data_IF_040814781526
#
_entry.id   IF_040814781526
#
_cell.length_a   1.000
_cell.length_b   1.000
_cell.length_c   1.000
_cell.angle_alpha   90.00
_cell.angle_beta   90.00
_cell.angle_gamma   90.00
#
_symmetry.space_group_name_H-M   'P 1'
#
loop_
_entity.id
_entity.type
_entity.pdbx_description
1 polymer ?
#
# COMPACT_ATOMS: atom_id res chain seq x y z
N UNK A 1 48.93 63.70 51.95
CA UNK A 1 48.52 64.10 53.25
C UNK A 1 47.34 62.44 53.19
N UNK A 2 46.84 62.06 54.78
CA UNK A 2 45.96 61.07 54.57
C UNK A 2 44.25 61.95 54.70
N UNK A 3 43.26 60.64 54.94
CA UNK A 3 43.30 59.32 54.54
C UNK A 3 42.20 58.59 54.41
N UNK A 4 41.72 57.33 54.16
CA UNK A 4 40.81 56.98 54.40
C UNK A 4 39.80 57.22 54.51
N UNK A 5 38.55 56.26 54.05
CA UNK A 5 37.80 55.84 54.90
C UNK A 5 36.50 54.62 53.30
N UNK A 6 36.38 54.08 54.61
CA UNK A 6 34.75 52.64 53.38
C UNK A 6 33.57 52.73 54.20
N UNK A 7 32.52 52.46 53.55
CA UNK A 7 31.38 51.90 53.89
C UNK A 7 30.58 50.78 52.67
N UNK A 8 30.01 49.90 53.25
CA UNK A 8 29.64 48.85 52.42
C UNK A 8 28.09 49.42 53.18
N UNK A 9 26.80 49.49 52.05
CA UNK A 9 25.65 48.16 51.82
C UNK A 9 25.03 47.96 50.71
N UNK A 10 24.45 46.66 50.50
CA UNK A 10 23.76 45.94 49.53
C UNK A 10 22.37 46.87 48.33
N UNK A 11 22.62 46.40 47.09
CA UNK A 11 21.25 45.96 46.84
C UNK A 11 21.08 45.58 45.71
N UNK A 12 20.33 44.80 44.79
CA UNK A 12 20.49 43.98 43.77
C UNK A 12 19.72 44.35 42.66
N UNK A 13 19.89 43.86 41.52
CA UNK A 13 19.54 44.42 40.00
C UNK A 13 20.10 44.22 38.94
N UNK A 14 19.94 43.93 37.54
CA UNK A 14 19.59 42.68 37.24
C UNK A 14 20.48 41.98 35.75
N UNK A 15 20.01 41.14 35.13
CA UNK A 15 20.85 40.26 33.74
C UNK A 15 20.03 41.66 32.49
N UNK A 16 20.91 41.96 32.03
CA UNK A 16 20.74 42.81 30.69
C UNK A 16 21.86 42.38 29.56
N UNK A 17 22.48 40.70 29.21
CA UNK A 17 22.85 40.16 28.08
C UNK A 17 22.39 40.72 26.82
N UNK A 18 23.05 41.07 25.72
CA UNK A 18 22.75 41.19 24.52
C UNK A 18 23.23 40.15 23.76
N UNK A 19 21.50 39.74 23.33
CA UNK A 19 21.88 37.99 22.49
C UNK A 19 22.25 38.40 20.78
N UNK A 20 23.10 38.18 20.58
CA UNK A 20 23.39 38.41 18.54
C UNK A 20 22.78 37.36 18.00
N UNK A 21 22.06 38.01 17.21
CA UNK A 21 20.68 36.93 16.24
C UNK A 21 21.73 35.68 15.60
N UNK A 22 21.63 34.87 16.04
CA UNK A 22 22.24 33.56 15.20
C UNK A 22 21.46 33.45 13.43
N UNK A 23 21.83 33.26 12.32
CA UNK A 23 21.21 33.45 11.38
C UNK A 23 20.46 31.66 11.16
N UNK A 24 18.44 31.81 11.52
CA UNK A 24 18.11 30.65 11.53
C UNK A 24 18.28 29.43 10.18
N UNK A 25 18.93 28.55 10.58
CA UNK A 25 19.07 27.38 9.50
C UNK A 25 17.93 26.98 9.03
N UNK A 26 17.38 27.08 7.47
CA UNK A 26 16.34 26.37 6.94
C UNK A 26 16.32 24.65 7.92
N UNK A 27 15.14 24.41 8.84
CA UNK A 27 15.49 22.63 9.06
C UNK A 27 15.13 21.61 8.03
N UNK A 28 16.66 20.90 8.08
CA UNK A 28 16.76 19.74 7.52
C UNK A 28 15.74 18.58 7.52
N UNK A 29 15.31 17.96 6.38
CA UNK A 29 14.77 17.13 5.93
C UNK A 29 15.01 16.09 7.41
N UNK A 30 13.43 15.96 8.11
CA UNK A 30 13.28 14.49 8.11
C UNK A 30 12.77 14.11 7.13
N UNK A 31 12.93 12.72 7.69
CA UNK A 31 12.31 11.67 6.34
C UNK A 31 11.68 10.88 6.82
N UNK A 32 10.53 10.14 6.81
CA UNK A 32 9.31 9.18 7.45
C UNK A 32 9.78 7.67 7.60
N UNK A 33 11.31 7.11 7.98
CA UNK A 33 11.14 5.89 7.85
C UNK A 33 10.52 5.03 9.09
N UNK A 34 9.42 4.26 9.12
CA UNK A 34 9.01 3.47 9.76
C UNK A 34 10.11 2.08 9.72
N UNK A 35 10.71 1.78 10.54
CA UNK A 35 12.11 0.69 11.06
C UNK A 35 11.24 -0.57 11.09
N UNK A 36 11.36 -1.43 9.92
CA UNK A 36 10.83 -2.78 9.78
C UNK A 36 11.54 -3.93 10.67
N UNK A 37 10.67 -3.70 11.80
CA UNK A 37 11.02 -5.02 12.68
C UNK A 37 10.51 -6.29 12.47
N UNK A 38 11.91 -7.14 11.29
CA UNK A 38 11.39 -8.39 11.11
C UNK A 38 10.58 -9.26 11.57
N UNK A 39 9.75 -9.95 11.71
CA UNK A 39 9.46 -10.86 12.54
C UNK A 39 10.01 -11.97 11.78
N UNK A 40 11.06 -12.83 12.82
CA UNK A 40 11.72 -14.59 12.33
C UNK A 40 10.95 -15.59 12.43
N UNK A 41 9.47 -15.46 13.08
CA UNK A 41 8.23 -16.50 13.17
C UNK A 41 7.28 -16.30 12.27
N UNK A 42 7.61 -15.33 10.83
CA UNK A 42 6.57 -15.32 10.45
C UNK A 42 5.97 -16.51 9.26
N UNK A 43 4.82 -16.62 8.73
CA UNK A 43 4.70 -17.73 8.08
C UNK A 43 4.20 -17.53 6.61
N UNK A 44 4.44 -17.34 5.70
CA UNK A 44 3.89 -16.80 4.59
C UNK A 44 2.80 -17.69 3.96
N UNK A 45 1.43 -17.17 3.41
CA UNK A 45 0.26 -17.56 3.76
C UNK A 45 -0.09 -17.02 2.52
N UNK A 46 0.06 -18.02 1.55
CA UNK A 46 -0.63 -17.60 -0.09
C UNK A 46 -2.05 -17.92 -0.45
N UNK A 47 -2.50 -19.01 0.50
CA UNK A 47 -4.29 -18.80 0.55
C UNK A 47 -4.81 -17.45 1.06
N UNK A 48 -4.32 -16.78 2.20
CA UNK A 48 -4.71 -15.89 2.56
C UNK A 48 -4.31 -14.66 1.52
N UNK A 49 -3.49 -14.90 1.23
CA UNK A 49 -3.56 -13.32 -0.16
C UNK A 49 -3.88 -13.56 -1.34
N UNK A 50 -4.30 -15.01 -1.79
CA UNK A 50 -5.25 -15.57 -3.10
C UNK A 50 -6.50 -15.50 -2.72
N UNK A 51 -7.08 -15.47 -1.28
CA UNK A 51 -8.45 -15.25 -0.75
C UNK A 51 -8.26 -13.53 -1.05
N UNK A 52 -7.93 -12.98 0.16
CA UNK A 52 -8.00 -11.77 -0.31
C UNK A 52 -8.40 -11.13 -1.53
N UNK A 53 -7.71 -11.70 -2.57
CA UNK A 53 -8.01 -11.29 -4.35
C UNK A 53 -9.12 -11.48 -4.61
N UNK A 54 -9.32 -12.62 -4.47
CA UNK A 54 -11.03 -13.50 -5.03
C UNK A 54 -11.75 -12.49 -4.42
N UNK A 55 -11.97 -12.41 -3.31
CA UNK A 55 -13.02 -11.69 -2.14
C UNK A 55 -12.31 -10.19 -2.72
N UNK A 56 -11.85 -9.07 -2.68
CA UNK A 56 -11.70 -8.01 -3.60
C UNK A 56 -12.46 -7.65 -4.22
N UNK A 57 -12.53 -8.60 -5.56
CA UNK A 57 -12.89 -8.51 -6.59
C UNK A 57 -14.20 -9.09 -6.58
N UNK A 58 -15.00 -9.70 -5.63
CA UNK A 58 -16.46 -9.83 -5.35
C UNK A 58 -15.96 -11.87 -6.24
N UNK A 59 -14.98 -11.97 -6.65
CA UNK A 59 -15.41 -13.80 -7.12
C UNK A 59 -15.71 -14.41 -5.33
N UNK A 60 -16.68 -15.98 -5.99
CA UNK A 60 -16.59 -16.68 -4.95
C UNK A 60 -14.86 -17.59 -4.37
N UNK A 61 -14.66 -17.51 -3.21
CA UNK A 61 -13.91 -18.52 -2.83
C UNK A 61 -14.00 -20.06 -3.19
N UNK A 62 -13.08 -20.78 -3.83
CA UNK A 62 -13.02 -22.13 -4.43
C UNK A 62 -12.93 -22.69 -2.79
N UNK A 63 -13.58 -24.36 -2.73
CA UNK A 63 -14.36 -25.02 -1.89
C UNK A 63 -12.84 -25.34 -1.00
N UNK A 64 -11.44 -25.47 -1.25
CA UNK A 64 -10.15 -25.84 -0.87
C UNK A 64 -10.06 -24.73 -0.08
N UNK A 65 -10.07 -23.44 -0.88
CA UNK A 65 -9.34 -22.14 -0.57
C UNK A 65 -10.42 -21.72 0.72
N UNK A 66 -11.45 -21.32 1.10
CA UNK A 66 -12.60 -21.66 2.06
C UNK A 66 -12.36 -22.48 3.29
N UNK A 67 -11.77 -23.76 2.98
CA UNK A 67 -11.16 -24.62 4.01
C UNK A 67 -10.14 -23.98 4.80
N UNK A 68 -8.94 -23.98 4.08
CA UNK A 68 -8.03 -23.46 4.89
C UNK A 68 -7.91 -22.18 5.19
N UNK A 69 -8.95 -21.05 4.86
CA UNK A 69 -9.08 -19.87 5.81
C UNK A 69 -9.26 -20.04 7.09
N UNK A 70 -9.81 -21.12 7.36
CA UNK A 70 -10.70 -21.51 8.53
C UNK A 70 -9.66 -21.37 10.26
N UNK A 71 -8.32 -21.10 9.54
CA UNK A 71 -7.37 -21.36 10.45
C UNK A 71 -5.89 -20.70 10.90
N UNK A 72 -5.77 -19.47 10.89
CA UNK A 72 -4.59 -18.40 10.88
C UNK A 72 -4.39 -17.00 11.79
N UNK A 73 -3.43 -17.06 12.29
CA UNK A 73 -3.55 -15.55 13.42
C UNK A 73 -2.21 -14.85 13.40
N UNK A 74 -1.74 -13.69 13.71
CA UNK A 74 -0.52 -12.83 13.76
C UNK A 74 -0.16 -11.39 14.35
N UNK A 75 0.58 -11.02 14.55
CA UNK A 75 0.87 -9.78 15.37
C UNK A 75 2.14 -8.44 15.07
N UNK A 76 2.16 -7.34 15.86
CA UNK A 76 2.79 -5.91 15.13
C UNK A 76 3.98 -4.98 15.38
N UNK A 77 4.34 -3.90 14.40
CA UNK A 77 5.13 -3.19 15.36
C UNK A 77 5.00 -2.11 14.15
N UNK A 78 5.78 -0.34 14.63
CA UNK A 78 5.75 1.16 14.51
C UNK A 78 7.05 1.65 14.70
N UNK A 79 7.42 3.00 14.75
CA UNK A 79 7.06 4.49 13.67
C UNK A 79 8.18 6.06 13.71
N UNK A 80 8.56 6.78 13.16
CA UNK A 80 9.02 8.21 12.97
C UNK A 80 8.93 8.75 11.58
N UNK A 81 8.78 10.39 11.77
CA UNK A 81 8.33 11.77 10.72
C UNK A 81 9.49 12.22 9.83
N UNK A 82 8.77 13.11 8.49
CA UNK A 82 8.57 13.42 7.23
C UNK A 82 9.35 14.05 5.91
N UNK A 83 9.41 13.95 4.70
CA UNK A 83 8.80 14.71 3.66
C UNK A 83 7.46 14.52 3.36
N UNK A 84 7.17 15.24 1.81
CA UNK A 84 6.01 14.55 0.74
C UNK A 84 6.19 13.20 0.30
N UNK A 85 7.26 12.71 0.48
CA UNK A 85 7.67 11.09 0.66
C UNK A 85 6.97 10.62 1.55
N UNK A 86 6.08 9.89 1.39
CA UNK A 86 5.49 8.64 2.57
C UNK A 86 6.41 7.30 2.51
N UNK A 87 7.94 6.89 3.45
CA UNK A 87 8.08 5.80 3.20
C UNK A 87 6.34 4.99 3.68
N UNK A 88 6.61 3.56 2.68
CA UNK A 88 5.48 3.10 2.53
C UNK A 88 6.58 1.31 3.66
N UNK A 89 6.25 0.90 4.66
CA UNK A 89 7.11 -0.12 5.36
C UNK A 89 6.15 -1.76 4.42
N UNK A 90 7.01 -2.77 4.12
CA UNK A 90 6.31 -3.83 3.90
C UNK A 90 6.28 -4.39 5.18
N UNK A 91 4.97 -5.14 5.40
CA UNK A 91 4.64 -6.15 6.51
C UNK A 91 5.29 -7.34 6.32
N UNK A 92 5.62 -8.48 7.11
CA UNK A 92 6.39 -9.70 6.63
C UNK A 92 5.76 -10.36 5.68
N UNK A 93 7.25 -11.03 4.48
CA UNK A 93 6.75 -11.84 3.53
C UNK A 93 6.33 -10.76 2.53
N UNK A 94 6.04 -9.30 2.71
CA UNK A 94 5.67 -8.57 1.96
C UNK A 94 4.35 -8.56 1.04
N UNK A 95 3.96 -8.63 2.22
CA UNK A 95 1.85 -8.83 2.10
C UNK A 95 1.22 -7.79 1.41
N UNK A 96 1.15 -6.58 1.93
CA UNK A 96 0.98 -5.22 2.64
C UNK A 96 2.05 -4.34 2.56
N UNK A 97 1.52 -3.09 2.02
CA UNK A 97 2.60 -2.10 2.47
C UNK A 97 1.70 -1.00 3.61
N UNK A 98 2.73 -0.79 4.69
CA UNK A 98 1.72 0.14 5.32
C UNK A 98 2.20 1.81 5.45
N UNK A 99 1.68 2.42 5.17
CA UNK A 99 1.96 4.15 4.83
C UNK A 99 1.71 5.02 6.30
N UNK A 100 2.13 5.82 6.72
CA UNK A 100 1.99 6.74 7.51
C UNK A 100 1.33 7.92 7.16
N UNK A 101 -0.14 7.62 7.51
CA UNK A 101 -0.87 8.91 7.09
C UNK A 101 -1.49 9.67 8.73
N UNK A 102 -1.39 11.12 8.68
CA UNK A 102 -2.11 12.05 9.46
C UNK A 102 -3.32 12.40 9.28
N UNK A 103 -4.79 12.16 10.39
CA UNK A 103 -6.02 12.62 10.31
C UNK A 103 -6.36 13.38 11.33
N UNK A 104 -6.73 14.87 11.07
CA UNK A 104 -7.23 15.43 12.19
C UNK A 104 -6.55 16.75 12.48
N UNK A 105 -6.95 17.44 13.03
CA UNK A 105 -5.70 18.58 14.12
C UNK A 105 -5.97 18.58 15.75
N UNK A 106 -5.41 17.96 16.60
CA UNK A 106 -3.86 17.78 16.11
C UNK A 106 -4.03 16.15 15.29
N UNK A 107 -2.97 15.79 14.55
CA UNK A 107 -2.81 14.64 13.91
C UNK A 107 -2.73 13.58 14.03
N UNK A 108 -3.93 12.63 14.29
CA UNK A 108 -3.68 11.13 14.97
C UNK A 108 -3.40 10.36 13.85
N UNK A 109 -2.21 9.64 13.45
CA UNK A 109 -1.02 8.78 13.43
C UNK A 109 -2.01 7.61 13.25
N UNK A 110 -2.20 7.32 11.57
CA UNK A 110 -2.43 5.64 11.73
C UNK A 110 -1.74 5.28 10.25
N UNK A 111 -1.84 3.81 10.13
CA UNK A 111 -0.51 2.90 9.41
C UNK A 111 -2.03 2.41 8.59
N UNK A 112 -2.09 3.23 7.20
CA UNK A 112 -2.85 2.82 6.22
C UNK A 112 -2.56 1.97 4.51
N UNK A 113 -3.26 0.91 4.25
CA UNK A 113 -2.56 0.47 3.14
C UNK A 113 -2.87 1.44 1.85
N UNK A 114 -2.21 1.30 1.53
CA UNK A 114 -2.80 2.27 -0.05
C UNK A 114 -3.14 1.65 -1.43
N UNK A 115 -4.28 1.73 -1.73
CA UNK A 115 -4.60 0.97 -2.11
C UNK A 115 -5.12 1.23 -3.90
N UNK A 116 -4.47 0.94 -4.94
CA UNK A 116 -5.03 0.97 -6.00
C UNK A 116 -6.40 0.76 -6.99
N UNK A 117 -6.81 -0.38 -6.16
CA UNK A 117 -7.50 -1.42 -6.51
C UNK A 117 -8.67 -0.57 -5.69
N UNK A 118 -8.92 -0.05 -5.08
CA UNK A 118 -10.22 0.60 -4.60
C UNK A 118 -10.17 2.07 -4.41
N UNK A 119 -11.22 2.69 -3.64
CA UNK A 119 -11.41 3.83 -3.86
C UNK A 119 -11.86 4.79 -2.46
N UNK A 120 -12.25 3.72 -1.45
CA UNK A 120 -12.48 4.46 0.04
C UNK A 120 -11.19 4.51 0.94
N UNK A 121 -11.72 5.81 1.46
CA UNK A 121 -10.80 6.11 2.58
C UNK A 121 -11.42 5.68 4.07
N UNK A 122 -11.55 4.26 4.32
CA UNK A 122 -11.81 3.89 5.51
C UNK A 122 -10.77 3.82 6.97
N UNK A 123 -11.59 3.77 8.05
CA UNK A 123 -10.62 3.51 9.12
C UNK A 123 -11.26 3.01 10.23
N UNK A 124 -10.52 2.09 11.08
CA UNK A 124 -10.42 1.96 12.69
C UNK A 124 -10.86 3.15 13.23
N UNK A 125 -11.76 3.14 14.08
CA UNK A 125 -12.12 4.32 15.12
C UNK A 125 -11.99 3.61 16.94
N UNK A 126 -11.88 4.62 17.90
CA UNK A 126 -12.01 4.20 18.60
C UNK A 126 -13.51 3.60 19.40
N UNK A 127 -14.35 3.22 18.48
CA UNK A 127 -15.73 2.62 18.64
C UNK A 127 -16.05 1.91 17.97
N UNK A 128 -14.98 0.97 17.15
CA UNK A 128 -14.92 -0.15 16.18
C UNK A 128 -14.93 -1.04 17.31
N UNK A 129 -15.70 -1.96 17.30
CA UNK A 129 -15.74 -3.33 17.56
C UNK A 129 -14.53 -4.38 17.38
N UNK A 130 -13.94 -5.07 18.12
CA UNK A 130 -12.61 -5.68 18.01
C UNK A 130 -11.29 -4.94 18.15
N UNK A 131 -11.65 -3.36 17.62
CA UNK A 131 -10.47 -2.69 17.58
C UNK A 131 -9.05 -2.20 18.90
N UNK A 132 -9.41 -2.69 19.95
CA UNK A 132 -9.48 -2.61 21.23
C UNK A 132 -7.22 -2.60 21.56
N UNK A 133 -6.68 -3.32 20.31
CA UNK A 133 -5.41 -3.06 20.56
C UNK A 133 -4.79 -2.62 19.14
N UNK A 134 -5.63 -1.92 18.82
CA UNK A 134 -5.20 -0.94 16.97
C UNK A 134 -4.80 0.21 17.47
N UNK A 135 -4.07 0.53 16.50
CA UNK A 135 -4.15 2.42 16.25
C UNK A 135 -5.43 2.73 16.16
N UNK A 136 -6.03 3.97 15.92
CA UNK A 136 -7.40 4.47 15.71
C UNK A 136 -8.19 5.93 15.77
N UNK A 137 -8.37 6.29 14.69
CA UNK A 137 -9.44 7.67 14.88
C UNK A 137 -10.11 7.72 15.46
N UNK A 138 -10.37 8.90 16.02
CA UNK A 138 -11.07 9.35 17.18
C UNK A 138 -11.48 10.73 16.81
N UNK A 139 -12.61 10.78 16.37
CA UNK A 139 -13.11 12.20 15.06
C UNK A 139 -13.55 13.47 16.49
N UNK A 140 -13.89 13.11 17.53
CA UNK A 140 -13.97 13.77 19.23
C UNK A 140 -12.98 14.08 19.48
N UNK A 141 -12.06 13.78 19.44
CA UNK A 141 -10.15 14.33 19.54
C UNK A 141 -9.88 15.17 18.24
N UNK A 142 -10.45 15.90 17.07
CA UNK A 142 -9.94 16.49 15.85
C UNK A 142 -10.82 17.55 15.72
N UNK A 143 -10.46 18.80 16.06
CA UNK A 143 -11.22 20.38 15.87
C UNK A 143 -11.13 20.74 14.60
N UNK A 144 -10.43 19.47 13.29
CA UNK A 144 -11.23 19.59 12.12
C UNK A 144 -12.33 19.06 11.38
N UNK A 145 -12.65 17.75 12.25
CA UNK A 145 -13.46 16.94 12.09
C UNK A 145 -15.07 17.27 11.77
N UNK A 146 -15.68 16.83 10.83
CA UNK A 146 -17.22 16.92 10.82
C UNK A 146 -18.21 15.69 10.79
N UNK A 147 -19.06 15.67 11.12
CA UNK A 147 -19.51 14.32 10.89
C UNK A 147 -20.14 15.15 9.85
N UNK A 148 -20.44 13.85 8.41
CA UNK A 148 -21.57 14.37 7.15
C UNK A 148 -22.51 13.53 7.04
N UNK A 149 -23.34 14.29 8.48
CA UNK A 149 -24.67 14.39 8.93
C UNK A 149 -25.63 13.14 7.36
N UNK A 150 -26.27 11.79 7.72
CA UNK A 150 -26.75 11.08 6.54
C UNK A 150 -26.24 10.75 5.51
N UNK A 151 -24.59 10.67 5.71
CA UNK A 151 -24.24 9.93 4.67
C UNK A 151 -23.20 8.69 5.35
N UNK A 152 -23.03 7.48 4.38
CA UNK A 152 -22.93 6.37 5.16
C UNK A 152 -22.03 5.61 4.03
N UNK A 153 -20.93 4.67 4.55
CA UNK A 153 -20.32 3.75 3.52
C UNK A 153 -20.31 2.34 4.11
N UNK A 154 -20.23 1.30 3.24
CA UNK A 154 -20.46 -0.07 3.08
C UNK A 154 -19.81 -0.68 2.15
N UNK A 155 -18.32 -1.15 2.09
CA UNK A 155 -17.33 -2.04 1.57
C UNK A 155 -17.63 -2.90 2.03
N UNK A 156 -18.03 -4.32 0.87
CA UNK A 156 -18.08 -5.75 0.77
C UNK A 156 -16.95 -6.18 -0.12
N UNK A 157 -16.28 -7.16 0.47
CA UNK A 157 -15.30 -7.95 -0.14
C UNK A 157 -16.26 -9.40 -0.21
N UNK A 158 -16.02 -10.36 -1.19
CA UNK A 158 -16.12 -11.48 -1.58
C UNK A 158 -15.97 -12.74 -1.07
N UNK A 159 -15.25 -12.50 0.41
CA UNK A 159 -15.63 -13.65 1.13
C UNK A 159 -16.71 -13.65 2.52
N UNK A 160 -17.35 -12.34 2.50
CA UNK A 160 -18.45 -11.74 2.86
C UNK A 160 -18.10 -10.91 3.90
N UNK A 161 -16.39 -10.70 3.41
CA UNK A 161 -15.89 -9.61 4.93
C UNK A 161 -16.67 -8.05 4.54
N UNK A 162 -16.58 -7.17 5.21
CA UNK A 162 -17.41 -6.46 5.13
C UNK A 162 -16.84 -5.12 6.08
N UNK A 163 -16.14 -3.67 5.83
CA UNK A 163 -16.45 -2.34 6.77
C UNK A 163 -17.66 -1.58 6.30
N UNK A 164 -18.10 -0.78 7.58
CA UNK A 164 -19.49 -0.01 7.30
C UNK A 164 -19.36 0.72 8.36
N UNK A 165 -20.13 2.15 7.98
CA UNK A 165 -20.44 2.96 9.47
C UNK A 165 -20.51 4.56 8.79
N UNK A 166 -20.05 4.86 9.14
CA UNK A 166 -20.15 7.01 9.27
C UNK A 166 -19.36 7.19 8.13
N UNK A 167 -19.38 8.65 7.37
CA UNK A 167 -19.13 9.32 6.94
C UNK A 167 -18.59 10.59 7.74
N UNK A 168 -17.06 11.27 7.84
CA UNK A 168 -16.53 12.57 8.56
C UNK A 168 -15.88 12.90 7.37
N UNK A 169 -15.58 14.47 7.39
CA UNK A 169 -14.93 15.48 6.49
C UNK A 169 -13.81 16.20 7.65
N UNK A 170 -12.51 15.85 7.25
CA UNK A 170 -11.55 16.09 8.04
C UNK A 170 -10.12 16.34 7.59
N UNK A 171 -9.52 16.89 8.10
CA UNK A 171 -7.75 16.85 7.04
C UNK A 171 -7.31 15.46 7.14
N UNK A 172 -6.50 15.16 6.42
CA UNK A 172 -6.01 13.71 5.84
C UNK A 172 -4.53 14.15 5.43
N UNK A 173 -3.32 13.92 5.97
CA UNK A 173 -1.96 14.19 5.35
C UNK A 173 -1.54 12.92 5.00
N UNK A 174 -0.94 12.79 3.75
CA UNK A 174 0.40 12.23 3.29
C UNK A 174 1.93 13.10 3.65
N UNK A 175 2.57 12.45 4.43
CA UNK A 175 3.26 13.47 4.52
C UNK A 175 3.54 14.89 4.69
N UNK A 176 4.13 16.11 4.13
CA UNK A 176 3.89 17.07 3.46
C UNK A 176 2.52 17.59 2.83
N UNK A 177 1.87 16.61 2.09
CA UNK A 177 0.75 17.04 1.41
C UNK A 177 -0.46 16.34 2.15
N UNK A 178 -1.28 17.90 2.81
CA UNK A 178 -2.77 17.98 3.48
C UNK A 178 -3.80 18.04 2.36
N UNK A 179 -4.90 17.47 2.68
CA UNK A 179 -6.25 17.50 2.14
C UNK A 179 -7.38 17.89 3.32
N UNK A 180 -7.63 19.25 3.24
CA UNK A 180 -7.97 20.07 4.38
C UNK A 180 -9.58 19.25 4.37
N UNK A 181 -10.56 19.22 3.59
CA UNK A 181 -11.95 18.35 3.61
C UNK A 181 -12.20 17.04 3.37
N UNK A 182 -10.68 16.04 3.24
CA UNK A 182 -10.91 14.72 2.80
C UNK A 182 -12.06 13.75 3.68
N UNK A 183 -12.74 12.93 2.77
CA UNK A 183 -13.56 12.17 3.35
C UNK A 183 -12.88 11.09 4.02
N UNK A 184 -13.24 10.64 5.09
CA UNK A 184 -13.04 9.80 6.25
C UNK A 184 -13.86 8.89 6.84
N UNK A 185 -14.01 7.62 5.97
CA UNK A 185 -14.88 6.66 6.31
C UNK A 185 -14.76 5.85 8.01
N UNK A 186 -15.47 6.20 8.88
CA UNK A 186 -15.59 5.57 10.46
C UNK A 186 -15.86 4.03 10.56
N UNK A 187 -15.40 3.17 10.19
CA UNK A 187 -15.97 1.96 10.42
C UNK A 187 -16.23 1.72 11.92
N UNK A 188 -17.97 1.80 12.08
CA UNK A 188 -18.42 1.51 13.17
C UNK A 188 -18.46 -0.48 13.20
N UNK A 189 -18.77 -1.07 11.93
CA UNK A 189 -18.84 -2.62 11.90
C UNK A 189 -17.36 -2.98 11.30
N UNK A 190 -16.61 -3.58 11.21
CA UNK A 190 -16.30 -4.78 10.70
C UNK A 190 -16.02 -6.40 10.83
N UNK A 191 -15.80 -6.74 9.88
CA UNK A 191 -15.47 -8.42 9.81
C UNK A 191 -14.58 -9.25 10.11
N UNK A 192 -14.35 -10.37 11.25
CA UNK A 192 -13.31 -10.62 11.94
C UNK A 192 -12.23 -11.47 10.76
N UNK A 193 -12.24 -11.09 9.58
CA UNK A 193 -11.11 -11.39 8.42
C UNK A 193 -10.29 -10.10 9.14
N UNK A 194 -10.48 -8.79 9.23
CA UNK A 194 -9.43 -8.00 9.83
C UNK A 194 -8.83 -8.27 11.01
N UNK A 195 -9.79 -8.59 11.86
CA UNK A 195 -8.73 -8.84 13.66
C UNK A 195 -7.14 -9.94 12.96
N UNK A 196 -7.11 -10.70 11.94
CA UNK A 196 -5.68 -11.35 12.10
C UNK A 196 -4.60 -10.31 11.77
N UNK A 197 -5.50 -8.80 11.37
CA UNK A 197 -4.24 -7.89 10.56
C UNK A 197 -3.32 -6.41 11.83
N UNK A 198 -3.55 -6.55 12.77
CA UNK A 198 -3.75 -5.96 13.65
C UNK A 198 -3.06 -4.91 13.44
N UNK A 199 -1.37 -4.52 12.68
CA UNK A 199 -0.85 -3.52 12.12
C UNK A 199 -1.28 -2.65 11.39
N UNK A 200 -2.71 -3.20 10.95
CA UNK A 200 -3.35 -2.36 9.70
C UNK A 200 -4.15 -1.43 10.29
N UNK A 201 -4.60 -0.27 9.93
CA UNK A 201 -5.24 0.90 11.04
C UNK A 201 -6.12 1.36 10.09
N UNK A 202 -6.27 1.24 8.58
CA UNK A 202 -7.26 1.18 7.63
C UNK A 202 -7.09 1.06 5.93
N UNK A 203 -7.18 1.71 5.26
CA UNK A 203 -7.02 1.67 3.83
C UNK A 203 -6.95 3.14 3.33
N UNK A 204 -6.22 3.48 2.28
CA UNK A 204 -6.74 4.50 1.68
C UNK A 204 -6.87 4.69 -0.21
N UNK A 205 -7.72 4.02 -0.40
CA UNK A 205 -7.97 3.74 -1.79
C UNK A 205 -7.55 5.05 -3.10
N UNK A 206 -6.65 4.36 -3.37
CA UNK A 206 -6.03 5.69 -5.02
C UNK A 206 -7.07 5.33 -6.58
N UNK A 207 -7.38 4.06 -6.52
CA UNK A 207 -8.32 3.99 -8.04
C UNK A 207 -9.19 4.96 -7.87
N UNK A 208 -9.76 5.53 -9.43
CA UNK A 208 -10.44 6.63 -9.33
C UNK A 208 -12.04 6.50 -9.22
N UNK A 209 -12.42 7.62 -8.16
CA UNK A 209 -13.53 7.88 -7.44
C UNK A 209 -14.72 7.71 -8.31
N UNK A 210 -15.03 6.94 -9.10
CA UNK A 210 -16.02 6.32 -9.49
C UNK A 210 -16.54 5.26 -8.97
N UNK A 211 -15.29 4.20 -7.91
CA UNK A 211 -15.77 3.36 -7.44
C UNK A 211 -16.33 3.50 -5.91
N UNK A 212 -15.86 4.95 -5.43
CA UNK A 212 -16.43 5.16 -3.87
C UNK A 212 -17.63 4.64 -3.74
N UNK A 213 -17.81 3.51 -2.25
CA UNK A 213 -19.17 3.09 -1.74
C UNK A 213 -19.94 3.80 -0.79
N UNK A 214 -19.28 5.50 -0.80
CA UNK A 214 -20.65 6.27 -0.04
C UNK A 214 -21.45 6.47 -0.80
N UNK A 215 -22.98 6.62 -0.08
CA UNK A 215 -24.30 7.06 -0.04
C UNK A 215 -25.02 8.03 0.51
N UNK A 216 -25.34 9.12 0.20
CA UNK A 216 -26.22 8.77 -1.18
C UNK A 216 -25.28 9.33 -1.99
N UNK A 217 -24.21 10.33 -1.76
CA UNK A 217 -23.31 10.60 -3.13
C UNK A 217 -21.56 10.14 -2.55
N UNK A 218 -21.11 9.27 -3.50
CA UNK A 218 -19.95 9.14 -3.70
C UNK A 218 -18.95 9.97 -3.96
N UNK A 219 -17.76 9.67 -2.79
CA UNK A 219 -17.18 10.90 -2.32
C UNK A 219 -15.65 10.68 -3.25
N UNK A 220 -14.11 11.82 -2.88
CA UNK A 220 -13.37 11.85 -3.49
C UNK A 220 -12.44 11.17 -2.92
N UNK A 221 -11.41 10.28 -3.91
CA UNK A 221 -10.17 9.56 -3.15
C UNK A 221 -9.03 11.07 -2.46
N UNK A 222 -8.14 10.37 -1.50
CA UNK A 222 -7.51 11.62 -1.70
C UNK A 222 -6.34 12.12 -2.59
N UNK A 223 -6.08 11.37 -3.95
CA UNK A 223 -5.46 11.91 -4.77
C UNK A 223 -6.34 12.81 -5.78
N UNK A 224 -8.07 12.63 -5.87
CA UNK A 224 -8.69 13.34 -6.57
C UNK A 224 -9.37 14.95 -5.67
N UNK A 225 -8.86 14.74 -4.62
CA UNK A 225 -8.98 15.62 -3.85
C UNK A 225 -7.48 16.78 -4.09
N UNK A 226 -6.37 16.10 -3.88
CA UNK A 226 -5.03 16.50 -4.09
C UNK A 226 -4.58 16.99 -5.34
N UNK A 227 -5.45 16.74 -6.76
CA UNK A 227 -4.79 17.42 -7.44
C UNK A 227 -4.65 18.40 -8.07
N UNK A 228 -5.71 19.84 -7.45
CA UNK A 228 -5.59 20.94 -7.40
C UNK A 228 -4.44 21.79 -7.05
N UNK A 229 -3.88 21.01 -6.38
CA UNK A 229 -2.65 21.29 -5.45
C UNK A 229 -1.37 20.68 -5.99
N UNK A 230 -1.18 20.02 -6.51
CA UNK A 230 0.08 19.47 -7.04
C UNK A 230 0.69 19.91 -8.12
N UNK A 231 1.91 19.89 -7.81
CA UNK A 231 2.76 20.34 -9.14
C UNK A 231 2.44 19.46 -10.60
N UNK A 232 2.21 18.51 -10.42
CA UNK A 232 1.42 17.62 -11.44
C UNK A 232 0.34 16.57 -11.14
N UNK A 233 -0.43 16.26 -11.99
CA UNK A 233 -1.91 15.38 -12.13
C UNK A 233 -1.03 13.94 -11.34
N UNK A 234 -0.10 13.42 -10.65
CA UNK A 234 0.43 12.63 -10.59
C UNK A 234 1.04 11.99 -9.50
N UNK A 235 0.78 10.37 -9.00
CA UNK A 235 1.38 9.70 -8.23
C UNK A 235 1.94 8.51 -8.55
N UNK A 236 2.85 8.03 -7.00
CA UNK A 236 4.34 6.78 -7.88
C UNK A 236 4.34 6.27 -6.87
N UNK A 237 4.26 4.82 -6.84
CA UNK A 237 4.53 3.58 -6.43
C UNK A 237 6.03 3.20 -6.65
N UNK A 238 6.85 2.95 -5.62
CA UNK A 238 7.95 2.61 -5.55
C UNK A 238 8.09 1.68 -4.13
N UNK A 239 7.41 0.51 -4.59
CA UNK A 239 7.57 -0.53 -3.14
C UNK A 239 8.57 -1.51 -3.52
N UNK A 240 9.21 -2.01 -2.61
CA UNK A 240 10.49 -2.74 -2.55
C UNK A 240 10.57 -4.07 -1.46
N UNK A 241 10.96 -5.33 -2.11
CA UNK A 241 11.13 -6.66 -1.44
C UNK A 241 12.10 -6.49 -0.26
N UNK A 242 11.44 -6.41 0.91
CA UNK A 242 11.88 -6.52 2.29
C UNK A 242 12.73 -5.59 2.47
N UNK A 243 12.20 -4.80 2.50
CA UNK A 243 12.86 -3.26 3.35
C UNK A 243 11.31 -2.11 2.21
N UNK A 244 11.63 -0.78 3.32
CA UNK A 244 10.62 0.24 3.05
C UNK A 244 10.55 0.65 1.68
N UNK A 245 9.48 1.06 0.88
CA UNK A 245 9.53 1.54 -0.77
C UNK A 245 9.13 2.71 -0.19
N UNK A 246 8.43 3.69 -1.18
CA UNK A 246 7.98 4.90 -1.41
C UNK A 246 6.57 5.10 -2.31
N UNK A 247 5.82 5.96 -1.70
CA UNK A 247 4.90 6.81 -2.48
C UNK A 247 5.13 8.08 -2.73
N UNK A 248 5.37 8.67 -3.59
CA UNK A 248 5.04 10.62 -3.95
C UNK A 248 4.40 10.65 -4.72
N UNK A 249 3.54 11.99 -4.34
CA UNK A 249 2.66 12.52 -4.66
C UNK A 249 2.85 13.65 -5.62
N UNK A 250 2.20 13.92 -6.79
CA UNK A 250 2.42 15.76 -7.76
C UNK A 250 4.26 15.75 -7.98
N UNK A 251 4.48 14.33 -8.03
CA UNK A 251 6.00 14.87 -8.77
C UNK A 251 6.43 12.93 -9.02
N UNK A 252 8.13 13.29 -9.71
CA UNK A 252 8.17 11.91 -10.47
C UNK A 252 9.73 12.23 -9.62
N UNK A 253 10.26 11.49 -9.36
CA UNK A 253 11.82 11.02 -9.03
C UNK A 253 12.60 10.33 -9.96
N UNK A 254 13.31 11.25 -10.65
CA UNK A 254 14.37 10.71 -11.78
C UNK A 254 15.25 9.81 -11.16
N UNK A 255 15.96 9.93 -9.84
CA UNK A 255 17.09 9.09 -8.95
C UNK A 255 16.21 8.17 -8.83
N UNK A 256 15.40 7.71 -8.89
CA UNK A 256 15.06 5.74 -8.31
C UNK A 256 14.57 4.81 -9.08
N UNK A 257 14.69 5.61 -10.08
CA UNK A 257 14.28 4.38 -11.44
C UNK A 257 15.31 4.35 -12.66
N UNK A 258 15.94 3.26 -13.40
CA UNK A 258 16.61 3.37 -14.51
C UNK A 258 16.42 3.27 -16.14
N UNK A 259 16.70 4.02 -16.96
CA UNK A 259 16.49 3.87 -18.07
C UNK A 259 14.61 4.54 -18.05
N UNK A 260 14.18 4.73 -19.44
CA UNK A 260 12.45 5.19 -20.00
C UNK A 260 11.88 4.45 -18.85
N UNK A 261 10.78 5.48 -18.80
CA UNK A 261 9.58 5.27 -18.68
C UNK A 261 8.08 4.56 -19.55
N UNK A 262 7.70 3.80 -19.27
CA UNK A 262 7.08 2.93 -20.70
C UNK A 262 5.68 3.39 -20.33
N UNK A 263 5.14 4.26 -21.04
CA UNK A 263 3.92 4.60 -20.96
C UNK A 263 2.56 3.68 -21.71
N UNK A 264 1.47 3.54 -21.20
CA UNK A 264 0.46 3.26 -21.81
C UNK A 264 -0.91 3.83 -20.94
N UNK A 265 -2.31 3.87 -22.33
CA UNK A 265 -3.04 4.61 -21.66
C UNK A 265 -4.05 4.16 -20.47
N UNK A 266 -4.86 4.35 -19.75
CA UNK A 266 -5.35 3.70 -18.68
C UNK A 266 -7.10 3.27 -18.94
N UNK A 267 -7.75 2.28 -19.48
CA UNK A 267 -9.07 2.26 -19.31
C UNK A 267 -9.75 2.47 -17.81
N UNK A 268 -10.30 3.62 -17.74
CA UNK A 268 -10.55 3.79 -16.32
C UNK A 268 -12.28 3.12 -16.24
N UNK A 269 -12.62 2.70 -17.38
CA UNK A 269 -14.48 2.84 -17.47
C UNK A 269 -15.16 1.99 -16.19
N UNK A 270 -14.19 0.76 -15.63
CA UNK A 270 -14.71 0.12 -14.64
C UNK A 270 -14.16 1.27 -13.08
N UNK A 271 -13.16 2.08 -12.93
CA UNK A 271 -12.81 2.89 -12.30
C UNK A 271 -11.49 2.03 -11.51
N UNK A 272 -10.75 1.52 -12.29
CA UNK A 272 -9.50 0.90 -11.67
C UNK A 272 -8.40 1.48 -13.09
N UNK A 273 -7.08 1.02 -12.59
CA UNK A 273 -5.72 1.45 -13.29
C UNK A 273 -5.57 0.64 -14.52
N UNK A 274 -6.66 -0.06 -15.22
CA UNK A 274 -6.84 -1.13 -15.95
C UNK A 274 -5.74 -0.77 -17.40
N UNK A 275 -4.86 -1.74 -17.71
CA UNK A 275 -3.52 -1.30 -18.76
C UNK A 275 -4.02 -2.54 -19.38
N UNK A 276 -3.08 -2.79 -20.78
CA UNK A 276 -2.61 -3.63 -21.75
C UNK A 276 -0.73 -3.92 -21.48
N UNK A 277 -0.45 -5.05 -20.86
CA UNK A 277 0.87 -5.73 -20.99
C UNK A 277 0.77 -5.84 -22.71
N UNK A 278 1.72 -6.08 -23.25
CA UNK A 278 1.66 -6.04 -25.13
C UNK A 278 2.42 -7.55 -25.49
N UNK A 279 2.73 -8.22 -24.19
CA UNK A 279 3.67 -9.67 -23.78
C UNK A 279 4.19 -9.99 -22.72
N UNK A 280 4.95 -11.13 -22.84
CA UNK A 280 5.47 -11.88 -21.65
C UNK A 280 6.36 -12.39 -22.21
N UNK A 281 7.73 -12.85 -21.02
CA UNK A 281 8.58 -13.77 -21.35
C UNK A 281 9.26 -14.60 -19.90
N UNK A 282 9.52 -15.60 -20.16
CA UNK A 282 9.85 -16.80 -18.95
C UNK A 282 11.70 -16.75 -18.61
N UNK A 283 12.03 -17.30 -18.12
CA UNK A 283 13.10 -17.06 -17.94
C UNK A 283 14.53 -15.88 -18.63
N UNK A 284 15.03 -17.00 -19.74
CA UNK A 284 15.89 -16.38 -20.95
C UNK A 284 15.14 -16.42 -22.64
N UNK A 285 13.75 -16.59 -22.39
CA UNK A 285 12.78 -17.02 -23.35
C UNK A 285 12.81 -15.56 -24.05
N UNK A 286 12.70 -15.17 -25.10
CA UNK A 286 12.20 -13.91 -26.01
C UNK A 286 10.63 -13.51 -25.44
N UNK A 287 10.77 -12.28 -24.94
CA UNK A 287 9.35 -11.60 -25.26
C UNK A 287 8.22 -12.02 -26.49
N UNK A 288 7.00 -12.85 -26.53
CA UNK A 288 6.40 -13.19 -26.60
C UNK A 288 5.26 -11.91 -27.07
N UNK A 289 4.60 -11.56 -28.01
CA UNK A 289 3.84 -11.19 -28.26
C UNK A 289 2.23 -11.66 -27.74
N UNK A 290 1.63 -11.21 -26.59
CA UNK A 290 0.39 -11.78 -26.03
C UNK A 290 0.03 -10.51 -25.23
N UNK A 291 -1.37 -9.68 -25.67
CA UNK A 291 -2.32 -8.97 -24.79
C UNK A 291 -2.55 -9.62 -23.25
N UNK A 292 -2.35 -8.66 -22.42
CA UNK A 292 -2.84 -8.93 -21.22
C UNK A 292 -3.16 -7.85 -20.72
N UNK A 293 -4.59 -7.40 -20.47
CA UNK A 293 -5.37 -6.59 -20.01
C UNK A 293 -5.61 -6.94 -18.33
N UNK A 294 -5.42 -6.22 -17.92
CA UNK A 294 -4.92 -6.35 -16.32
C UNK A 294 -5.11 -5.03 -15.71
N UNK A 295 -5.36 -5.02 -13.91
CA UNK A 295 -5.11 -3.41 -13.00
C UNK A 295 -3.71 -3.70 -12.48
N UNK A 296 -3.13 -2.09 -12.29
CA UNK A 296 -2.29 -2.02 -10.93
C UNK A 296 -2.95 -2.09 -9.87
N UNK A 297 -2.60 -2.96 -8.81
CA UNK A 297 -2.99 -2.51 -7.82
C UNK A 297 -2.38 -3.20 -6.48
N UNK A 298 -1.53 -2.36 -5.73
CA UNK A 298 -1.13 -1.78 -4.81
C UNK A 298 -1.58 -2.59 -3.24
N UNK A 299 -3.02 -2.91 -3.46
CA UNK A 299 -4.03 -3.76 -2.28
C UNK A 299 -3.79 -5.32 -3.01
N UNK A 300 -2.67 -5.73 -3.53
CA UNK A 300 -3.71 -7.26 -4.28
C UNK A 300 -1.60 -7.82 -3.87
N UNK A 301 -1.05 -8.41 -2.88
CA UNK A 301 0.11 -9.11 -3.03
C UNK A 301 0.51 -9.85 -4.26
N UNK A 302 -0.29 -10.52 -4.76
CA UNK A 302 0.58 -11.48 -5.64
C UNK A 302 -0.05 -11.18 -7.01
N UNK A 303 0.40 -11.33 -8.05
CA UNK A 303 0.65 -11.61 -9.64
C UNK A 303 -0.18 -12.48 -10.24
N UNK A 304 -1.54 -11.84 -10.64
CA UNK A 304 -2.63 -12.82 -11.06
C UNK A 304 -3.05 -12.48 -12.77
N UNK A 305 -2.83 -13.67 -12.81
CA UNK A 305 -2.48 -13.81 -14.50
C UNK A 305 -3.60 -14.54 -15.21
N UNK A 306 -3.99 -15.15 -16.71
CA UNK A 306 -4.07 -15.91 -16.77
C UNK A 306 -3.90 -17.42 -16.49
N UNK A 307 -4.41 -18.42 -16.86
CA UNK A 307 -4.00 -20.06 -16.75
C UNK A 307 -3.62 -20.30 -17.81
N UNK A 308 -3.41 -19.39 -19.00
CA UNK A 308 -2.63 -19.87 -20.22
C UNK A 308 -0.78 -19.81 -19.91
N UNK A 309 -1.41 -18.54 -19.02
CA UNK A 309 0.06 -17.65 -18.99
C UNK A 309 0.93 -18.67 -17.47
N UNK A 310 -0.18 -18.89 -16.29
CA UNK A 310 0.24 -19.31 -15.44
C UNK A 310 0.85 -20.81 -15.48
N UNK A 311 0.29 -21.62 -16.65
CA UNK A 311 0.92 -22.95 -17.00
C UNK A 311 1.96 -22.75 -17.98
N UNK A 312 2.27 -21.63 -18.45
CA UNK A 312 3.54 -21.74 -19.52
C UNK A 312 4.59 -21.27 -18.84
N UNK A 313 4.48 -20.43 -17.32
CA UNK A 313 5.20 -20.24 -16.70
C UNK A 313 5.83 -21.96 -15.90
N UNK A 314 4.76 -22.25 -14.94
CA UNK A 314 5.22 -23.41 -14.62
C UNK A 314 5.90 -25.03 -15.25
N UNK A 315 5.54 -24.65 -16.35
CA UNK A 315 5.91 -26.08 -17.08
C UNK A 315 7.31 -25.72 -17.15
N UNK A 316 8.16 -24.59 -17.50
CA UNK A 316 9.25 -24.41 -16.80
C UNK A 316 9.93 -24.71 -15.37
N UNK A 317 9.27 -24.85 -14.32
CA UNK A 317 9.51 -25.17 -13.05
C UNK A 317 9.25 -26.73 -13.04
N UNK A 318 10.71 -27.37 -12.40
CA UNK A 318 10.56 -28.78 -12.48
C UNK A 318 10.19 -29.21 -10.80
N UNK A 319 8.77 -29.93 -10.99
CA UNK A 319 8.31 -30.52 -9.82
C UNK A 319 7.18 -29.53 -9.26
N UNK A 320 6.95 -28.84 -10.16
CA UNK A 320 5.88 -27.88 -9.78
C UNK A 320 4.33 -28.51 -10.35
N UNK A 321 3.36 -28.13 -9.08
CA UNK A 321 1.96 -28.44 -9.53
C UNK A 321 0.91 -27.21 -9.20
N UNK A 322 -0.10 -27.93 -9.43
CA UNK A 322 -1.42 -27.08 -9.00
C UNK A 322 -1.94 -27.57 -8.40
N UNK A 323 -2.27 -26.99 -6.80
CA UNK A 323 -2.54 -27.94 -5.64
C UNK A 323 -3.90 -27.60 -5.20
N UNK A 324 -5.05 -28.39 -5.77
CA UNK A 324 -6.50 -28.02 -5.79
C UNK A 324 -6.91 -27.60 -4.15
N UNK A 325 -6.00 -28.86 -3.05
CA UNK A 325 -6.54 -27.87 -1.84
C UNK A 325 -6.10 -26.82 -1.47
N UNK A 326 -5.02 -26.01 -1.61
CA UNK A 326 -4.70 -24.47 -1.61
C UNK A 326 -4.73 -23.85 -2.57
N UNK A 327 -5.68 -23.87 -3.83
CA UNK A 327 -5.97 -23.27 -5.09
C UNK A 327 -4.75 -22.91 -5.61
N UNK A 328 -3.81 -22.92 -5.55
CA UNK A 328 -2.60 -22.49 -5.78
C UNK A 328 -1.27 -23.07 -6.25
N UNK A 329 -0.13 -22.63 -6.94
CA UNK A 329 0.67 -23.23 -7.88
C UNK A 329 1.67 -23.76 -6.77
N UNK A 330 2.12 -24.70 -6.42
CA UNK A 330 3.06 -25.03 -5.44
C UNK A 330 4.50 -25.85 -5.92
N UNK A 331 5.39 -25.42 -5.36
CA UNK A 331 6.62 -26.71 -6.25
C UNK A 331 7.47 -26.52 -4.76
N UNK A 332 8.61 -27.57 -5.03
CA UNK A 332 9.73 -28.10 -4.05
C UNK A 332 10.41 -26.50 -3.48
N UNK A 333 11.07 -26.24 -2.22
CA UNK A 333 10.90 -24.83 -1.56
C UNK A 333 12.90 -24.40 -2.28
N UNK A 334 13.68 -26.02 -2.71
CA UNK A 334 14.85 -25.59 -2.60
C UNK A 334 14.93 -25.67 -4.64
N UNK A 335 13.52 -25.29 -5.06
CA UNK A 335 13.73 -25.02 -6.77
C UNK A 335 14.24 -23.53 -7.24
N UNK A 336 15.24 -23.46 -7.69
CA UNK A 336 15.65 -22.22 -8.60
C UNK A 336 14.68 -21.80 -9.66
N UNK A 337 13.86 -20.43 -9.17
CA UNK A 337 12.24 -20.39 -10.22
C UNK A 337 13.24 -19.59 -11.06
N UNK A 338 12.42 -19.31 -12.64
CA UNK A 338 13.00 -18.83 -13.83
C UNK A 338 12.42 -17.21 -13.43
N UNK A 339 12.74 -16.13 -13.93
CA UNK A 339 12.04 -15.06 -14.35
C UNK A 339 11.04 -14.90 -14.81
N UNK A 340 9.82 -13.89 -14.01
CA UNK A 340 9.06 -13.39 -15.46
C UNK A 340 8.94 -12.31 -15.70
N UNK A 341 8.95 -11.78 -17.29
CA UNK A 341 8.64 -10.60 -18.03
C UNK A 341 7.86 -9.95 -18.38
N UNK A 342 7.20 -8.83 -18.00
CA UNK A 342 6.38 -8.37 -19.11
C UNK A 342 6.56 -6.86 -19.63
N UNK A 343 5.85 -6.24 -20.99
CA UNK A 343 5.67 -5.69 -21.68
C UNK A 343 4.86 -4.14 -21.89
N UNK A 344 5.31 -3.16 -21.36
CA UNK A 344 4.45 -1.92 -21.40
C UNK A 344 4.93 -1.22 -21.62
N UNK A 345 4.71 0.03 -22.82
CA UNK A 345 4.98 1.43 -23.43
C UNK A 345 6.71 1.05 -24.15
N UNK A 346 6.91 -0.34 -24.67
CA UNK A 346 8.10 -0.11 -25.47
C UNK A 346 9.03 -1.12 -24.30
N UNK A 347 8.83 -0.84 -22.33
CA UNK A 347 10.38 -1.30 -21.73
C UNK A 347 9.50 -2.88 -20.88
N UNK A 348 10.45 -3.71 -20.90
CA UNK A 348 10.36 -5.17 -20.55
C UNK A 348 10.63 -4.63 -18.95
N UNK A 349 9.45 -4.91 -18.14
CA UNK A 349 9.72 -4.93 -16.39
C UNK A 349 10.07 -6.91 -16.27
N UNK A 350 11.42 -6.71 -15.33
CA UNK A 350 11.30 -8.30 -15.01
C UNK A 350 11.52 -8.61 -13.68
N UNK A 351 10.69 -9.55 -13.27
CA UNK A 351 10.25 -10.20 -12.02
C UNK A 351 11.74 -11.06 -12.00
N UNK A 352 12.28 -10.82 -10.64
CA UNK A 352 12.92 -12.28 -10.31
C UNK A 352 12.35 -13.45 -9.85
N UNK A 353 12.97 -14.71 -9.96
CA UNK A 353 12.73 -15.63 -9.42
C UNK A 353 12.37 -15.53 -8.18
N UNK A 354 13.73 -15.29 -7.37
CA UNK A 354 13.41 -14.82 -5.93
C UNK A 354 12.48 -13.87 -5.32
N UNK A 355 11.39 -13.27 -6.05
CA UNK A 355 9.77 -13.02 -5.93
C UNK A 355 9.00 -13.72 -6.15
N UNK A 356 8.84 -14.79 -6.88
CA UNK A 356 8.22 -15.60 -7.86
C UNK A 356 7.93 -16.70 -6.49
N UNK A 357 8.77 -17.09 -6.10
CA UNK A 357 8.40 -17.75 -4.51
C UNK A 357 8.43 -16.98 -3.04
N UNK A 358 6.62 -17.57 -3.12
CA UNK A 358 6.27 -16.57 -1.65
C UNK A 358 6.27 -17.22 -0.32
N UNK A 359 7.52 -18.61 -0.58
CA UNK A 359 7.38 -19.08 0.87
C UNK A 359 6.38 -20.19 1.10
N UNK A 360 6.78 -20.36 2.39
CA UNK A 360 6.24 -22.26 3.16
C UNK A 360 5.16 -22.68 2.34
N UNK A 361 4.90 -23.24 1.98
CA UNK A 361 3.26 -24.29 2.28
C UNK A 361 3.18 -25.04 2.77
N UNK A 362 4.10 -26.15 3.11
CA UNK A 362 4.09 -26.76 4.42
C UNK A 362 4.85 -26.50 5.67
N UNK A 363 4.07 -27.27 6.61
CA UNK A 363 4.84 -26.68 7.95
C UNK A 363 6.01 -28.13 7.86
N UNK A 364 6.48 -28.46 7.22
CA UNK A 364 7.77 -29.67 7.35
C UNK A 364 8.95 -28.69 5.90
N UNK A 365 8.38 -27.57 5.30
CA UNK A 365 9.46 -26.50 5.12
C UNK A 365 10.08 -27.10 3.26
N UNK A 366 9.17 -28.33 2.98
CA UNK A 366 9.86 -28.52 1.36
C UNK A 366 8.81 -28.17 0.38
N UNK A 367 7.40 -27.80 0.80
CA UNK A 367 6.52 -27.15 -0.23
C UNK A 367 6.55 -25.61 -0.39
N UNK A 368 6.88 -25.28 -1.28
CA UNK A 368 6.87 -23.50 -1.52
C UNK A 368 5.57 -23.32 -2.12
N UNK A 369 5.04 -21.99 -1.89
CA UNK A 369 3.85 -21.04 -2.87
C UNK A 369 4.09 -20.64 -4.14
N UNK A 370 4.09 -20.15 -5.27
CA UNK A 370 3.97 -19.68 -6.29
C UNK A 370 3.32 -18.45 -6.06
N UNK A 371 3.76 -17.05 -6.59
CA UNK A 371 3.40 -15.94 -6.51
C UNK A 371 2.64 -15.41 -7.11
N UNK A 372 2.98 -15.70 -8.59
CA UNK A 372 2.32 -15.97 -9.91
C UNK A 372 1.33 -17.02 -9.78
N UNK A 373 -0.48 -16.57 -9.97
CA UNK A 373 -1.40 -17.40 -9.43
C UNK A 373 -2.24 -16.88 -10.62
N UNK A 374 -3.32 -18.08 -11.00
CA UNK A 374 -4.58 -17.65 -11.62
C UNK A 374 -5.06 -16.50 -11.14
N UNK A 375 -6.06 -15.92 -12.57
CA UNK A 375 -6.68 -15.02 -12.41
C UNK A 375 -8.45 -15.16 -12.53
N UNK A 376 -8.41 -16.28 -13.41
CA UNK A 376 -9.71 -16.87 -14.35
C UNK A 376 -10.95 -16.56 -13.58
N UNK A 377 -10.75 -17.42 -12.01
CA UNK A 377 -12.22 -17.34 -11.37
C UNK A 377 -12.23 -16.07 -10.48
N UNK A 378 -11.42 -15.08 -10.51
CA UNK A 378 -11.59 -13.90 -10.06
C UNK A 378 -11.67 -12.91 -11.21
N UNK A 379 -12.03 -12.97 -12.49
CA UNK A 379 -12.69 -12.57 -13.51
C UNK A 379 -11.68 -11.34 -14.26
N UNK A 380 -10.32 -10.75 -13.48
CA UNK A 380 -9.36 -9.29 -13.39
C UNK A 380 -8.36 -10.11 -13.61
N UNK A 381 -7.32 -9.91 -14.32
CA UNK A 381 -6.21 -9.90 -14.05
C UNK A 381 -5.60 -9.08 -13.66
N UNK A 382 -4.53 -9.37 -12.32
CA UNK A 382 -4.21 -8.13 -11.07
C UNK A 382 -2.55 -7.92 -11.26
N UNK A 383 -2.10 -6.82 -11.68
CA UNK A 383 -0.66 -6.95 -11.28
C UNK A 383 -0.26 -6.33 -10.32
N UNK A 384 -0.78 -7.07 -9.16
CA UNK A 384 -0.19 -6.35 -7.73
C UNK A 384 1.48 -6.72 -7.29
N UNK A 385 1.44 -6.66 -5.75
CA UNK A 385 2.89 -5.93 -5.62
C UNK A 385 3.54 -7.01 -6.07
N UNK A 386 4.07 -8.43 -6.17
CA UNK A 386 4.94 -9.38 -6.90
C UNK A 386 5.04 -8.41 -8.49
N UNK A 387 4.64 -8.06 -8.69
CA UNK A 387 5.11 -7.05 -10.35
C UNK A 387 5.29 -5.75 -9.97
N UNK A 388 4.82 -4.90 -8.80
CA UNK A 388 4.75 -3.19 -8.14
C UNK A 388 6.16 -3.90 -7.88
N UNK A 389 6.31 -4.10 -7.11
CA UNK A 389 7.59 -4.29 -6.42
C UNK A 389 9.21 -4.23 -7.14
N UNK A 390 8.83 -4.69 -8.33
CA UNK A 390 9.66 -5.15 -9.44
C UNK A 390 10.05 -3.92 -10.55
N UNK A 391 9.37 -2.98 -10.39
CA UNK A 391 9.05 -1.66 -10.88
C UNK A 391 9.44 -0.23 -10.40
N UNK A 392 9.38 0.63 -10.92
CA UNK A 392 9.08 2.02 -10.36
C UNK A 392 7.85 2.64 -11.41
N UNK A 393 6.50 2.64 -10.62
CA UNK A 393 5.47 2.88 -11.46
C UNK A 393 4.60 4.06 -11.74
N UNK A 394 4.20 4.89 -11.99
CA UNK A 394 3.57 6.54 -11.91
C UNK A 394 2.04 5.97 -12.94
N UNK A 395 1.27 6.88 -11.45
CA UNK A 395 -0.11 6.59 -12.04
C UNK A 395 -0.47 8.14 -12.61
N UNK A 396 -0.28 8.23 -14.03
CA UNK A 396 -0.76 9.91 -14.22
C UNK A 396 -2.49 10.59 -14.81
N UNK A 397 -2.82 10.66 -13.26
CA UNK A 397 -4.36 10.78 -13.33
C UNK A 397 -4.88 12.36 -14.18
N UNK A 398 -3.61 12.59 -14.74
CA UNK A 398 -3.92 13.82 -15.53
C UNK A 398 -4.32 13.71 -17.30
N UNK A 399 -3.01 12.63 -17.18
CA UNK A 399 -3.52 12.28 -18.86
C UNK A 399 -3.93 10.86 -18.97
N UNK A 400 -4.48 10.24 -17.61
CA UNK A 400 -5.02 8.59 -18.04
C UNK A 400 -4.06 7.52 -18.50
N UNK A 401 -2.77 7.84 -17.65
CA UNK A 401 -2.29 6.76 -18.29
C UNK A 401 -1.15 6.12 -17.25
N UNK A 402 -0.78 5.03 -17.52
CA UNK A 402 0.34 4.36 -16.15
C UNK A 402 1.34 4.16 -16.89
N UNK A 403 3.18 4.29 -16.28
CA UNK A 403 4.22 4.27 -16.75
C UNK A 403 4.96 3.87 -16.10
N UNK A 404 5.66 2.51 -16.67
CA UNK A 404 6.72 1.79 -16.23
C UNK A 404 7.76 1.69 -16.31
N UNK A 405 8.67 1.86 -15.20
CA UNK A 405 10.44 1.84 -15.42
C UNK A 405 10.68 0.47 -14.99
N UNK A 406 12.34 0.42 -14.69
CA UNK A 406 13.25 -0.59 -13.98
C UNK A 406 13.80 0.31 -13.17
N UNK A 407 13.87 -0.64 -12.34
CA UNK A 407 15.10 -0.04 -10.84
C UNK A 407 15.91 -0.96 -10.44
N UNK A 408 16.88 -0.38 -9.85
CA UNK A 408 17.30 -1.16 -8.36
C UNK A 408 16.72 -2.40 -7.55
N UNK A 409 16.87 -3.65 -7.39
CA UNK A 409 16.21 -4.48 -7.17
C UNK A 409 16.62 -5.18 -5.63
#
# INVERSE_FOLDING_TARGET
>A
MAPLSVTFLSACLAFGAVVTGCPVRPAQDQQFSVEQIRNPSYVANCPKALARAYVKYGASLPEGLAEVMRTTKSTEAKRADSTGTVVTTPEDGDVEWLTPIQIGTPGQVLNLDLDTGSSDLWVFTNTTQGASQRTSYNPGKSSTSRKLNGYTFEIRYGDGSSSSGDVYLDKVSAGRLSVNNQAVETANRVSGSFDSEPNLDGLMGLGFSSLNTVRPRPQKTFFDNAIPQLRSAVFTANLRRQRPGTYNFGYIDNTTYTGNIGYVPVDFSNGWWQFTSSGYAIGTDKIGRTSINGIADTGTTLLLLPNTVNRAYYAKVIGSRFDSRMNAYTFGCSTNLPTFSFAVGGVTITIPGTYLNFGTATNDGKTCYGSLQPSDDIGVNIFGDIALKAAFVVFDGGQKRIGWARKPL
#
